data_IF_005988320513
#
_entry.id   IF_005988320513
#
_cell.length_a   1.000
_cell.length_b   1.000
_cell.length_c   1.000
_cell.angle_alpha   90.00
_cell.angle_beta   90.00
_cell.angle_gamma   90.00
#
_symmetry.space_group_name_H-M   'P 1'
#
loop_
_entity.id
_entity.type
_entity.pdbx_description
1 polymer ?
#
# COMPACT_ATOMS: atom_id res chain seq x y z
N UNK A 1 1.73 -29.63 10.94
CA UNK A 1 1.24 -29.72 9.06
C UNK A 1 1.57 -28.26 8.74
N UNK A 2 2.37 -28.26 7.79
CA UNK A 2 2.57 -26.72 7.34
C UNK A 2 1.30 -26.20 6.70
N UNK A 3 0.82 -25.09 6.97
CA UNK A 3 -0.29 -24.26 6.88
C UNK A 3 0.42 -24.07 5.24
N UNK A 4 -0.87 -24.87 4.04
CA UNK A 4 -0.44 -23.84 2.88
C UNK A 4 -0.97 -22.74 2.44
N UNK A 5 -0.06 -21.86 2.46
CA UNK A 5 0.00 -20.48 1.62
C UNK A 5 -0.91 -20.44 1.00
N UNK A 6 -1.92 -20.18 0.79
CA UNK A 6 -3.27 -20.49 -0.54
C UNK A 6 -2.02 -19.20 -1.62
N UNK A 7 -2.03 -19.53 -2.89
CA UNK A 7 -1.98 -18.09 -3.35
C UNK A 7 -3.00 -17.35 -3.92
N UNK A 8 -3.86 -17.54 -4.04
CA UNK A 8 -5.25 -17.22 -4.38
C UNK A 8 -5.86 -16.18 -3.60
N UNK A 9 -5.45 -16.08 -2.03
CA UNK A 9 -5.78 -15.89 -1.38
C UNK A 9 -4.99 -14.31 -1.00
N UNK A 10 -3.67 -14.41 -1.54
CA UNK A 10 -2.25 -13.12 -1.31
C UNK A 10 -2.75 -12.89 -2.48
N UNK A 11 -3.46 -13.02 -3.98
CA UNK A 11 -3.55 -12.33 -5.10
C UNK A 11 -4.40 -11.48 -4.93
N UNK A 12 -5.39 -11.87 -4.20
CA UNK A 12 -6.18 -11.09 -3.87
C UNK A 12 -6.37 -9.29 -3.08
N UNK A 13 -5.03 -9.37 -1.92
CA UNK A 13 -4.76 -8.74 -1.35
C UNK A 13 -3.97 -7.66 -1.91
N UNK A 14 -3.24 -7.74 -3.17
CA UNK A 14 -2.08 -6.97 -3.92
C UNK A 14 -2.39 -6.97 -4.97
N UNK A 15 -3.90 -6.78 -4.89
CA UNK A 15 -5.03 -6.16 -6.44
C UNK A 15 -5.64 -5.70 -5.72
N UNK A 16 -6.08 -4.29 -6.03
CA UNK A 16 -7.21 -3.26 -5.57
C UNK A 16 -8.51 -3.74 -6.41
N UNK A 17 -9.31 -3.71 -5.15
CA UNK A 17 -10.78 -3.98 -5.87
C UNK A 17 -11.18 -3.61 -7.01
N UNK A 18 -11.92 -4.22 -7.87
CA UNK A 18 -12.63 -4.07 -9.42
C UNK A 18 -14.15 -2.94 -9.05
N UNK A 19 -13.50 -2.19 -10.02
CA UNK A 19 -14.55 -0.92 -10.27
C UNK A 19 -15.56 -1.32 -10.50
N UNK A 20 -16.88 -0.98 -9.75
CA UNK A 20 -17.76 -1.31 -9.90
C UNK A 20 -18.28 -0.56 -10.73
N UNK A 21 -18.93 -0.43 -12.54
CA UNK A 21 -19.76 0.64 -12.96
C UNK A 21 -20.72 1.32 -12.21
N UNK A 22 -20.80 2.45 -12.37
CA UNK A 22 -21.83 3.29 -11.84
C UNK A 22 -20.91 4.22 -10.69
N UNK A 23 -19.55 4.42 -10.32
CA UNK A 23 -18.88 5.00 -9.51
C UNK A 23 -18.95 6.53 -10.21
N UNK A 24 -19.60 7.30 -8.60
CA UNK A 24 -19.44 8.84 -8.70
C UNK A 24 -17.88 9.22 -8.72
N UNK A 25 -17.48 9.36 -9.66
CA UNK A 25 -16.05 9.99 -10.35
C UNK A 25 -16.15 11.41 -9.18
N UNK A 26 -14.44 11.51 -8.25
CA UNK A 26 -14.76 12.76 -7.24
C UNK A 26 -13.01 12.98 -7.79
N UNK A 27 -12.83 14.05 -8.70
CA UNK A 27 -11.53 13.99 -9.45
C UNK A 27 -10.60 15.18 -8.37
N UNK A 28 -11.70 16.43 -7.93
CA UNK A 28 -10.76 16.91 -6.27
C UNK A 28 -9.92 16.03 -5.41
N UNK A 29 -11.03 15.11 -5.15
CA UNK A 29 -10.29 14.16 -3.99
C UNK A 29 -8.77 13.57 -4.60
N UNK A 30 -9.50 12.82 -5.42
CA UNK A 30 -7.98 12.74 -6.47
C UNK A 30 -6.65 13.23 -6.55
N UNK A 31 -7.38 14.73 -7.44
CA UNK A 31 -6.62 15.66 -7.25
C UNK A 31 -5.44 16.33 -6.17
N UNK A 32 -6.78 15.75 -4.61
CA UNK A 32 -5.95 16.13 -3.35
C UNK A 32 -5.39 14.56 -2.96
N UNK A 33 -4.97 13.67 -2.89
CA UNK A 33 -4.30 12.63 -2.79
C UNK A 33 -2.59 12.66 -3.79
N UNK A 34 -3.18 12.90 -5.08
CA UNK A 34 -2.10 13.06 -5.71
C UNK A 34 -1.41 14.08 -5.62
N UNK A 35 -1.50 15.91 -5.51
CA UNK A 35 -0.76 16.96 -6.09
C UNK A 35 0.07 17.06 -4.06
N UNK A 36 -0.14 15.81 -3.32
CA UNK A 36 1.02 15.77 -2.60
C UNK A 36 2.08 15.78 -2.26
N UNK A 37 2.72 16.58 -2.92
CA UNK A 37 4.50 16.16 -3.19
C UNK A 37 5.37 16.01 -2.64
N UNK A 38 4.69 16.62 -1.09
CA UNK A 38 5.53 16.71 0.11
C UNK A 38 5.47 16.26 1.66
N UNK A 39 4.29 15.61 1.44
CA UNK A 39 3.84 14.75 3.02
C UNK A 39 3.96 13.08 1.85
N UNK A 40 4.22 12.33 3.24
CA UNK A 40 4.61 10.83 3.21
C UNK A 40 3.37 9.88 3.54
N UNK A 41 2.60 10.29 4.27
CA UNK A 41 1.36 10.19 4.37
C UNK A 41 -0.14 10.84 3.89
N UNK A 42 -0.49 10.24 3.26
CA UNK A 42 -2.74 10.41 3.19
C UNK A 42 -3.26 9.69 3.60
N UNK A 43 -4.02 10.05 4.87
CA UNK A 43 -5.33 9.17 5.53
C UNK A 43 -6.37 9.88 4.64
N UNK A 44 -6.93 9.11 4.44
CA UNK A 44 -8.66 8.75 3.72
C UNK A 44 -9.73 8.13 4.82
N UNK A 45 -10.03 9.05 5.80
CA UNK A 45 -11.01 8.96 6.41
C UNK A 45 -12.24 8.89 6.21
N UNK A 46 -13.14 7.96 5.96
CA UNK A 46 -14.63 8.18 5.82
C UNK A 46 -14.88 7.03 6.51
N UNK A 47 -16.38 6.87 7.00
CA UNK A 47 -17.24 5.59 7.83
C UNK A 47 -17.04 4.44 6.76
N UNK A 48 -17.45 3.84 7.00
CA UNK A 48 -17.78 2.00 6.00
C UNK A 48 -18.85 2.24 5.12
N UNK A 49 -18.60 1.78 4.22
CA UNK A 49 -19.18 1.89 2.87
C UNK A 49 -19.48 3.71 1.97
N UNK A 50 -18.53 4.20 2.69
CA UNK A 50 -18.52 5.30 1.77
C UNK A 50 -17.43 5.72 0.98
N UNK A 51 -17.00 5.01 0.46
CA UNK A 51 -15.98 4.69 -1.04
C UNK A 51 -14.63 4.75 -0.77
N UNK A 52 -13.76 4.56 0.75
CA UNK A 52 -12.66 5.34 0.82
C UNK A 52 -11.95 4.25 -0.13
N UNK A 53 -12.17 2.93 -0.24
CA UNK A 53 -11.66 1.94 -1.34
C UNK A 53 -11.93 2.56 -2.58
N UNK A 54 -12.78 3.11 -3.05
CA UNK A 54 -13.06 3.63 -4.30
C UNK A 54 -12.47 5.49 -4.49
N UNK A 55 -12.00 6.24 -3.76
CA UNK A 55 -11.28 7.11 -3.99
C UNK A 55 -9.86 6.40 -4.21
N UNK A 56 -9.29 5.62 -3.50
CA UNK A 56 -7.89 5.30 -3.07
C UNK A 56 -7.83 4.57 -4.66
N UNK A 57 -8.80 3.44 -5.43
CA UNK A 57 -8.46 3.46 -6.57
C UNK A 57 -8.55 4.10 -7.47
N UNK A 58 -9.76 5.83 -7.60
CA UNK A 58 -9.44 6.83 -8.68
C UNK A 58 -8.28 7.09 -8.62
N UNK A 59 -7.20 7.76 -7.12
CA UNK A 59 -6.22 8.18 -7.21
C UNK A 59 -4.93 7.44 -7.26
N UNK A 60 -4.98 5.74 -7.43
CA UNK A 60 -3.96 5.24 -7.86
C UNK A 60 -4.31 4.90 -9.41
N UNK A 61 -5.32 5.16 -10.12
CA UNK A 61 -5.62 5.11 -11.27
C UNK A 61 -5.06 6.39 -12.00
N UNK A 62 -5.33 7.89 -11.30
CA UNK A 62 -4.49 9.02 -11.78
C UNK A 62 -3.09 9.01 -11.56
N UNK A 63 -2.62 8.73 -10.59
CA UNK A 63 -0.82 8.25 -10.21
C UNK A 63 -0.28 7.31 -11.36
N UNK A 64 -1.14 6.55 -12.10
CA UNK A 64 -0.74 5.31 -12.78
C UNK A 64 -0.61 6.25 -14.11
N UNK A 65 -1.49 7.02 -14.59
CA UNK A 65 -1.47 7.99 -15.73
C UNK A 65 -0.76 8.86 -16.08
N UNK A 66 -0.03 9.31 -14.68
CA UNK A 66 1.08 10.15 -14.27
C UNK A 66 2.56 9.77 -14.70
N UNK A 67 2.36 8.47 -14.42
CA UNK A 67 3.63 7.60 -14.67
C UNK A 67 4.19 7.50 -13.24
N UNK A 68 3.61 7.05 -12.47
CA UNK A 68 3.86 7.02 -10.56
C UNK A 68 3.86 5.60 -10.60
N UNK A 69 4.52 4.60 -9.89
CA UNK A 69 4.36 3.57 -9.71
C UNK A 69 3.83 3.29 -8.44
N UNK A 70 2.92 2.45 -8.71
CA UNK A 70 1.98 2.22 -7.38
C UNK A 70 1.80 0.37 -7.15
N UNK A 71 1.49 0.57 -5.69
CA UNK A 71 1.46 -0.79 -4.75
C UNK A 71 -0.10 -0.81 -4.15
N UNK A 72 -0.12 -1.97 -4.50
CA UNK A 72 -1.78 -1.87 -3.38
C UNK A 72 -1.39 -3.09 -2.21
N UNK A 73 -2.18 -2.77 -1.32
CA UNK A 73 -2.14 -4.24 -0.16
C UNK A 73 -3.88 -3.77 0.64
N UNK A 74 -4.39 -4.75 0.51
CA UNK A 74 -5.57 -5.13 1.63
C UNK A 74 -5.01 -5.60 2.85
N UNK A 75 -5.38 -4.96 3.89
CA UNK A 75 -4.57 -5.53 5.52
C UNK A 75 -5.54 -6.36 5.79
N UNK A 76 -5.44 -7.42 6.44
CA UNK A 76 -6.63 -8.33 7.46
C UNK A 76 -6.04 -8.24 8.46
N UNK A 77 -7.01 -9.17 9.61
CA UNK A 77 -6.43 -9.03 10.93
C UNK A 77 -5.16 -10.27 11.18
N UNK A 78 -4.71 -10.94 10.49
CA UNK A 78 -3.60 -11.82 10.17
C UNK A 78 -2.22 -10.74 9.65
N UNK A 79 -2.49 -9.78 9.79
CA UNK A 79 -1.28 -8.71 9.42
C UNK A 79 -1.02 -8.13 10.53
N UNK A 80 -1.87 -8.72 11.80
CA UNK A 80 -1.07 -8.11 12.92
C UNK A 80 -0.18 -8.84 13.26
N UNK A 81 0.54 -10.39 12.64
CA UNK A 81 1.21 -10.48 12.70
C UNK A 81 2.36 -9.75 11.69
N UNK A 82 3.66 -9.40 12.61
CA UNK A 82 4.81 -8.62 11.90
C UNK A 82 5.66 -9.53 11.09
N UNK A 83 5.47 -10.69 11.05
CA UNK A 83 6.33 -10.99 9.68
C UNK A 83 5.38 -11.58 8.50
N UNK A 84 3.79 -11.79 8.65
CA UNK A 84 3.15 -12.01 7.94
C UNK A 84 3.04 -10.48 7.22
N UNK A 85 3.00 -9.24 7.99
CA UNK A 85 2.95 -7.95 7.67
C UNK A 85 4.00 -7.61 6.37
N UNK A 86 5.35 -8.02 7.15
CA UNK A 86 6.32 -7.34 5.99
C UNK A 86 6.46 -8.65 4.90
N UNK A 87 6.32 -10.08 5.06
CA UNK A 87 6.02 -10.36 4.18
C UNK A 87 4.64 -10.09 2.81
N UNK A 88 3.36 -9.88 3.60
CA UNK A 88 2.11 -8.85 2.45
C UNK A 88 3.37 -7.85 1.96
N UNK A 89 3.94 -7.30 2.43
CA UNK A 89 3.99 -5.77 2.13
C UNK A 89 5.49 -6.14 0.58
N UNK A 90 6.16 -6.79 0.89
CA UNK A 90 7.16 -7.46 -0.15
C UNK A 90 6.23 -8.30 -1.32
N UNK A 91 5.01 -9.16 -1.10
CA UNK A 91 4.69 -9.15 -2.32
C UNK A 91 3.92 -8.28 -2.73
N UNK A 92 3.28 -6.95 -2.26
CA UNK A 92 2.61 -5.93 -2.78
C UNK A 92 3.80 -4.94 -3.47
N UNK A 93 4.92 -5.14 -3.37
CA UNK A 93 6.23 -4.10 -3.80
C UNK A 93 6.68 -4.85 -4.84
N UNK A 94 6.63 -6.05 -5.17
CA UNK A 94 7.65 -7.06 -6.06
C UNK A 94 7.65 -6.34 -7.22
N UNK A 95 6.79 -6.17 -8.07
CA UNK A 95 6.75 -5.78 -9.12
C UNK A 95 7.39 -4.59 -9.34
N UNK A 96 7.73 -3.37 -8.41
CA UNK A 96 8.50 -2.36 -8.91
C UNK A 96 9.44 -2.48 -8.98
N UNK A 97 10.19 -3.39 -9.41
CA UNK A 97 11.67 -3.75 -9.66
C UNK A 97 12.76 -3.32 -8.95
N UNK A 98 12.63 -3.68 -7.45
CA UNK A 98 13.12 -2.87 -6.53
C UNK A 98 14.76 -3.74 -6.11
N UNK A 99 15.35 -3.49 -6.53
CA UNK A 99 17.01 -4.28 -6.84
C UNK A 99 16.83 -5.39 -7.54
N UNK A 100 17.59 -6.11 -8.13
CA UNK A 100 17.87 -7.29 -8.41
C UNK A 100 18.73 -8.39 -7.46
N UNK A 101 17.24 -8.63 -6.39
CA UNK A 101 17.67 -9.27 -5.46
C UNK A 101 16.19 -9.23 -4.54
N UNK A 102 15.62 -10.61 -4.99
CA UNK A 102 14.06 -10.64 -3.93
C UNK A 102 14.44 -10.44 -2.79
N UNK A 103 13.91 -9.73 -1.85
CA UNK A 103 14.25 -9.53 -0.09
C UNK A 103 14.40 -10.94 0.23
N UNK A 104 15.35 -11.28 0.93
CA UNK A 104 15.92 -13.02 1.28
C UNK A 104 15.04 -12.89 3.18
N UNK A 105 14.35 -11.26 3.57
CA UNK A 105 14.40 -11.55 4.59
C UNK A 105 13.19 -10.45 4.66
N UNK A 106 11.84 -10.45 5.91
CA UNK A 106 11.08 -9.46 5.33
C UNK A 106 11.74 -7.89 6.22
N UNK A 107 12.78 -7.77 6.66
CA UNK A 107 13.10 -7.17 7.01
C UNK A 107 13.76 -6.04 5.98
N UNK A 108 14.64 -6.60 5.16
CA UNK A 108 14.66 -6.43 3.82
C UNK A 108 14.08 -5.28 2.79
N UNK A 109 13.02 -5.95 3.27
CA UNK A 109 12.07 -5.02 2.29
C UNK A 109 11.61 -3.70 2.80
N UNK A 110 11.96 -3.33 3.92
CA UNK A 110 11.46 -1.59 4.24
C UNK A 110 12.84 -1.54 3.98
N UNK A 111 14.44 -1.70 4.21
CA UNK A 111 15.23 -1.45 3.60
C UNK A 111 15.43 -0.53 2.14
N UNK A 112 14.96 -1.84 1.41
CA UNK A 112 14.63 -1.23 -0.15
C UNK A 112 13.74 -0.53 -0.58
N UNK A 113 12.51 -0.76 0.29
CA UNK A 113 11.58 0.73 0.89
C UNK A 113 12.68 1.84 0.77
N UNK A 114 13.42 2.74 1.69
CA UNK A 114 14.10 3.41 1.73
C UNK A 114 14.92 3.72 0.74
N UNK A 115 15.87 2.93 0.06
CA UNK A 115 16.80 3.25 -1.25
C UNK A 115 16.16 2.97 -2.75
N UNK A 116 14.90 2.94 -2.81
CA UNK A 116 14.12 2.98 -3.68
C UNK A 116 14.06 4.74 -4.69
N UNK A 117 15.10 4.66 -5.88
CA UNK A 117 15.12 5.65 -6.32
C UNK A 117 13.86 6.89 -7.39
N UNK A 118 12.99 5.83 -7.62
CA UNK A 118 11.65 6.60 -8.02
C UNK A 118 10.96 6.77 -7.02
N UNK A 119 10.33 7.65 -7.28
CA UNK A 119 8.95 7.83 -6.47
C UNK A 119 8.17 6.81 -6.64
N UNK A 120 7.25 6.19 -5.95
CA UNK A 120 5.99 5.42 -5.59
C UNK A 120 4.84 5.92 -4.81
N UNK A 121 3.73 5.56 -5.04
CA UNK A 121 2.99 5.17 -4.34
C UNK A 121 2.29 4.24 -3.37
N UNK A 122 2.06 3.33 -2.69
CA UNK A 122 1.78 2.55 -1.73
C UNK A 122 0.33 2.78 -0.88
N UNK A 123 -0.07 1.96 -1.57
CA UNK A 123 -1.92 2.04 -1.08
C UNK A 123 -2.20 1.10 -0.15
N UNK A 124 -2.23 0.93 1.47
CA UNK A 124 -2.80 0.30 2.57
C UNK A 124 -3.94 0.49 2.58
N UNK A 125 -4.93 -0.47 2.32
CA UNK A 125 -6.58 -0.55 2.27
C UNK A 125 -7.17 -1.58 3.61
N UNK A 126 -8.08 -0.94 4.09
CA UNK A 126 -9.04 -1.63 5.76
C UNK A 126 -7.41 -2.02 6.54
N UNK A 127 -6.60 -0.50 6.71
CA UNK A 127 -5.73 -0.15 7.76
C UNK A 127 -6.20 -0.22 9.03
N UNK A 128 -6.95 -0.07 9.12
CA UNK A 128 -8.17 -0.11 10.84
C UNK A 128 -8.56 -1.54 10.89
N UNK A 129 -8.06 -3.02 10.47
CA UNK A 129 -8.01 -4.33 10.86
C UNK A 129 -6.58 -3.94 11.85
N UNK A 130 -5.39 -3.72 11.55
CA UNK A 130 -4.59 -3.62 12.36
C UNK A 130 -3.88 -2.34 13.88
N UNK A 131 -4.19 -3.18 14.58
CA UNK A 131 -4.16 -2.63 16.51
C UNK A 131 -2.82 -3.20 16.79
N UNK A 132 -2.11 -4.09 16.59
CA UNK A 132 -0.58 -4.77 17.02
C UNK A 132 0.28 -3.24 16.99
N UNK A 133 0.92 -3.08 18.00
CA UNK A 133 1.99 -2.25 18.11
C UNK A 133 2.61 -1.90 17.77
N UNK A 134 3.21 -3.46 17.41
CA UNK A 134 5.14 -3.65 16.38
C UNK A 134 4.49 -3.40 15.21
N UNK A 135 3.38 -4.15 14.37
CA UNK A 135 3.45 -3.88 13.04
C UNK A 135 2.59 -1.96 12.50
N UNK A 136 2.30 -1.56 14.22
CA UNK A 136 2.31 -0.25 13.93
C UNK A 136 3.78 0.47 14.27
N UNK A 137 4.46 0.50 14.64
CA UNK A 137 5.66 0.48 14.48
C UNK A 137 6.85 0.51 13.58
N UNK A 138 6.27 -0.52 12.87
CA UNK A 138 7.14 -0.94 11.09
C UNK A 138 6.45 0.15 10.59
N UNK A 139 5.21 0.46 10.51
CA UNK A 139 5.33 1.33 9.42
C UNK A 139 5.09 3.13 9.81
N UNK A 140 5.43 3.26 10.63
CA UNK A 140 6.51 4.56 11.48
C UNK A 140 7.57 4.49 10.77
N UNK A 141 8.32 3.45 11.06
CA UNK A 141 9.93 3.63 10.13
C UNK A 141 9.57 3.52 8.60
N UNK A 142 8.76 2.76 8.32
CA UNK A 142 8.61 3.09 6.69
C UNK A 142 8.63 4.32 6.09
N UNK A 143 7.49 4.92 6.96
CA UNK A 143 7.52 6.15 7.02
C UNK A 143 8.26 7.44 7.43
N UNK A 144 9.14 7.29 7.85
CA UNK A 144 10.07 7.93 8.14
C UNK A 144 11.29 8.07 7.43
N UNK A 145 11.57 6.55 6.58
CA UNK A 145 12.36 6.29 5.53
C UNK A 145 11.83 6.80 4.43
N UNK A 146 10.68 6.97 4.12
CA UNK A 146 10.35 6.92 2.69
C UNK A 146 10.91 8.08 2.02
N UNK A 147 11.18 7.43 0.35
CA UNK A 147 12.11 8.40 -0.15
C UNK A 147 11.26 9.80 -0.82
N UNK A 148 12.03 11.06 -1.03
CA UNK A 148 11.34 11.68 -1.57
C UNK A 148 10.50 11.46 -2.51
N UNK A 149 9.44 12.17 -2.34
CA UNK A 149 8.52 12.15 -3.34
C UNK A 149 7.36 11.09 -3.82
N UNK A 150 7.92 9.53 -2.37
CA UNK A 150 7.58 8.71 -2.54
C UNK A 150 5.93 9.13 -1.18
N UNK A 151 4.82 8.43 -1.15
CA UNK A 151 3.64 8.28 -0.57
C UNK A 151 3.17 6.96 -0.16
N UNK A 152 2.31 6.94 1.17
CA UNK A 152 1.65 6.17 1.37
C UNK A 152 0.07 6.72 2.06
N UNK A 153 -0.46 5.82 1.26
CA UNK A 153 -2.09 6.20 1.54
C UNK A 153 -3.04 5.41 2.00
N UNK A 154 -3.68 5.76 3.21
CA UNK A 154 -3.61 5.17 4.43
C UNK A 154 -5.74 5.22 3.76
#
# INVERSE_FOLDING_TARGET
MPSVSNPALFSTKITPPAIVPGQVMRPALSDLICNVNTAKLVLVRAPAGFGKTTAMIQARARLQEAGVDTAWLTLDSADNDASRFLASLAMATAHMAMYPGAPSAPLDTIALLAVHTSPFALFLDEFEAIQESAVLNLMREIIDHLPRGSQIVI
#
